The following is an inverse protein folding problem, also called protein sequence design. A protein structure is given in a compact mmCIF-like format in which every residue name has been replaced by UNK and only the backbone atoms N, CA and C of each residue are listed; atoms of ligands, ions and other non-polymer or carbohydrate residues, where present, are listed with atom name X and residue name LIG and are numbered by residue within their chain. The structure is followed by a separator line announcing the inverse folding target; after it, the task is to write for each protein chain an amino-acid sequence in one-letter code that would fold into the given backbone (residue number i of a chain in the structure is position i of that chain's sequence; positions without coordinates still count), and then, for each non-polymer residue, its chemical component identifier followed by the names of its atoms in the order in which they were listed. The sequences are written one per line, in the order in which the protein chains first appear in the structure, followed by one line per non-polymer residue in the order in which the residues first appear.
data_IF_540858834390
#
_entry.id   IF_540858834390
#
_cell.length_a   1.000
_cell.length_b   1.000
_cell.length_c   1.000
_cell.angle_alpha   90.00
_cell.angle_beta   90.00
_cell.angle_gamma   90.00
#
_symmetry.space_group_name_H-M   'P 1'
#
loop_
_entity.id
_entity.type
_entity.pdbx_description
1 polymer ?
#
# COMPACT_ATOMS: atom_id res chain seq x y z
N UNK A 1 -0.70 -17.70 -15.28
CA UNK A 1 -0.45 -16.54 -14.87
C UNK A 1 -1.93 -15.74 -14.56
N UNK A 2 -1.85 -15.65 -13.36
CA UNK A 2 -2.97 -14.87 -12.67
C UNK A 2 -2.66 -13.46 -12.48
N UNK A 3 -3.26 -13.01 -13.83
CA UNK A 3 -3.52 -11.36 -13.48
C UNK A 3 -3.69 -10.93 -11.94
N UNK A 4 -3.14 -10.73 -11.20
CA UNK A 4 -3.19 -10.02 -9.71
C UNK A 4 -3.85 -8.94 -10.39
N UNK A 5 -4.65 -8.49 -10.33
CA UNK A 5 -5.94 -7.29 -9.98
C UNK A 5 -4.89 -6.26 -9.20
N UNK A 6 -4.54 -5.53 -9.51
CA UNK A 6 -3.79 -4.32 -8.70
C UNK A 6 -4.65 -3.65 -7.90
N UNK A 7 -5.97 -2.96 -9.02
CA UNK A 7 -6.68 -2.76 -8.16
C UNK A 7 -7.72 -3.24 -6.75
N UNK A 8 -7.56 -4.51 -6.76
CA UNK A 8 -7.98 -5.52 -5.59
C UNK A 8 -6.83 -5.10 -4.78
N UNK A 9 -6.04 -5.54 -4.91
CA UNK A 9 -4.85 -5.33 -3.75
C UNK A 9 -4.10 -3.77 -3.42
N UNK A 10 -4.36 -2.94 -4.08
CA UNK A 10 -4.79 -0.93 -3.78
C UNK A 10 -5.88 -1.24 -2.40
N UNK A 11 -7.09 -1.69 -2.71
CA UNK A 11 -8.01 -1.49 -2.43
C UNK A 11 -8.17 -2.19 -0.78
N UNK A 12 -7.73 -3.58 -0.87
CA UNK A 12 -7.17 -4.25 0.78
C UNK A 12 -5.88 -3.68 1.32
N UNK A 13 -5.18 -2.47 0.92
CA UNK A 13 -4.33 -2.23 1.64
C UNK A 13 -4.70 -0.89 2.17
N UNK A 14 -6.17 -0.36 1.25
CA UNK A 14 -6.77 1.12 1.83
C UNK A 14 -7.66 0.93 3.14
N UNK A 15 -8.26 -0.81 3.04
CA UNK A 15 -9.07 -1.34 4.02
C UNK A 15 -8.45 -1.69 5.21
N UNK A 16 -7.23 -2.58 5.17
CA UNK A 16 -6.15 -2.73 5.96
C UNK A 16 -5.34 -1.36 6.93
N UNK A 17 -5.30 -0.41 6.19
CA UNK A 17 -4.82 1.17 6.54
C UNK A 17 -6.04 2.04 7.24
N UNK A 18 -7.22 1.65 6.55
CA UNK A 18 -8.38 2.18 7.15
C UNK A 18 -8.49 1.60 9.03
N UNK A 19 -8.29 0.56 9.22
CA UNK A 19 -8.34 -0.34 10.40
C UNK A 19 -6.98 0.15 10.92
N UNK A 20 -6.04 1.25 10.79
CA UNK A 20 -4.64 1.33 11.48
C UNK A 20 -4.76 2.96 11.73
N UNK A 21 -5.50 3.54 10.51
CA UNK A 21 -5.13 5.32 10.78
C UNK A 21 -6.76 5.55 10.76
N UNK A 22 -7.71 4.95 10.62
CA UNK A 22 -9.18 5.82 10.71
C UNK A 22 -9.68 6.17 8.82
N UNK A 23 -10.41 7.37 9.02
CA UNK A 23 -10.35 8.08 7.90
C UNK A 23 -9.52 8.36 7.29
N UNK A 24 -8.14 8.73 7.39
CA UNK A 24 -7.19 9.70 7.33
C UNK A 24 -6.67 8.73 5.96
N UNK A 25 -6.91 7.07 6.32
CA UNK A 25 -6.02 6.25 5.12
C UNK A 25 -6.09 6.49 3.58
N UNK A 26 -7.38 7.07 3.27
CA UNK A 26 -7.45 7.19 1.50
C UNK A 26 -6.58 9.02 1.36
N UNK A 27 -6.57 9.45 2.06
CA UNK A 27 -5.54 10.53 2.27
C UNK A 27 -4.26 10.61 2.22
N UNK A 28 -4.03 9.33 3.11
CA UNK A 28 -2.38 8.74 3.04
C UNK A 28 -2.18 8.36 1.77
N UNK A 29 -3.06 7.27 1.17
CA UNK A 29 -2.93 6.57 0.19
C UNK A 29 -2.84 7.56 -1.29
N UNK A 30 -3.72 8.36 -1.04
CA UNK A 30 -3.56 9.60 -2.74
C UNK A 30 -2.41 10.60 -2.30
N UNK A 31 -1.82 10.56 -1.03
CA UNK A 31 -0.61 11.42 -1.56
C UNK A 31 0.78 10.08 -1.94
N UNK A 32 0.63 8.88 -1.59
CA UNK A 32 1.69 7.72 -1.91
C UNK A 32 1.24 8.05 -3.66
N UNK A 33 0.47 7.67 -3.97
CA UNK A 33 0.20 7.75 -5.19
C UNK A 33 0.68 8.78 -6.19
N UNK A 34 0.52 10.12 -5.68
CA UNK A 34 1.13 11.26 -6.16
C UNK A 34 2.75 11.35 -6.38
N UNK A 35 3.31 10.34 -5.16
CA UNK A 35 4.61 10.67 -5.09
C UNK A 35 5.74 9.56 -5.88
N UNK A 36 4.53 8.72 -6.88
CA UNK A 36 5.10 7.94 -7.63
C UNK A 36 4.46 8.11 -9.21
N UNK A 37 3.80 9.39 -9.02
CA UNK A 37 2.86 10.04 -10.26
C UNK A 37 2.36 8.77 -11.38
N UNK A 38 1.64 7.78 -10.05
CA UNK A 38 0.18 7.52 -10.31
C UNK A 38 -0.91 7.22 -10.37
N UNK A 39 -2.01 6.66 -11.21
CA UNK A 39 -3.52 7.00 -11.16
C UNK A 39 -3.94 5.36 -10.41
N UNK A 40 -5.02 5.74 -9.87
CA UNK A 40 -5.39 4.67 -9.40
C UNK A 40 -5.95 3.38 -10.54
N UNK A 41 -6.81 4.33 -11.71
CA UNK A 41 -7.34 3.53 -12.94
C UNK A 41 -5.89 3.02 -13.43
N UNK A 42 -4.97 2.94 -13.70
CA UNK A 42 -4.07 2.67 -14.41
C UNK A 42 -2.95 2.32 -13.39
N UNK A 43 -3.24 1.68 -12.39
CA UNK A 43 -2.26 1.02 -11.62
C UNK A 43 -1.09 -0.46 -11.83
N UNK A 44 0.10 0.35 -11.92
CA UNK A 44 0.74 -1.23 -12.04
C UNK A 44 1.52 -1.67 -10.80
N UNK A 45 2.02 -3.27 -11.17
CA UNK A 45 2.36 -3.79 -10.26
C UNK A 45 3.46 -3.00 -9.61
N UNK A 46 4.34 -2.39 -10.27
CA UNK A 46 5.54 -1.25 -10.01
C UNK A 46 5.37 -0.23 -8.79
N UNK A 47 4.70 0.57 -9.74
CA UNK A 47 3.74 1.42 -8.76
C UNK A 47 3.35 1.03 -7.27
N UNK A 48 2.36 0.44 -6.57
CA UNK A 48 2.07 -0.63 -5.87
C UNK A 48 3.17 -0.86 -5.00
N UNK A 49 4.11 -2.08 -5.21
CA UNK A 49 5.16 -2.23 -4.63
C UNK A 49 5.86 -0.78 -4.27
N UNK A 50 5.97 0.16 -5.02
CA UNK A 50 7.00 1.62 -4.87
C UNK A 50 6.10 2.24 -3.47
N UNK A 51 4.83 2.32 -3.69
CA UNK A 51 3.56 2.79 -2.68
C UNK A 51 4.33 2.38 -1.61
N UNK A 52 4.15 0.94 -1.11
CA UNK A 52 4.50 -0.39 -0.54
C UNK A 52 5.83 0.47 0.56
N UNK A 53 6.72 0.16 -0.36
CA UNK A 53 8.10 0.76 0.23
C UNK A 53 7.98 2.30 0.49
N UNK A 54 7.03 3.41 0.23
CA UNK A 54 7.08 4.55 0.47
C UNK A 54 6.07 4.31 1.68
N UNK A 55 4.98 3.69 2.02
CA UNK A 55 4.43 3.29 3.25
C UNK A 55 5.30 2.96 4.40
N UNK A 56 6.42 1.79 4.10
CA UNK A 56 7.32 1.36 5.32
C UNK A 56 7.94 2.67 5.92
N UNK A 57 8.86 3.55 4.72
CA UNK A 57 9.74 4.35 5.03
C UNK A 57 9.64 5.77 5.40
N UNK A 58 8.63 5.86 5.36
CA UNK A 58 7.40 7.37 5.35
C UNK A 58 6.38 7.64 6.29
N UNK A 59 5.63 6.48 6.85
CA UNK A 59 4.06 6.23 7.15
C UNK A 59 3.92 5.59 8.39
N UNK A 60 4.58 4.02 8.10
CA UNK A 60 3.96 3.08 9.24
C UNK A 60 5.09 3.40 10.52
N UNK A 61 6.36 3.65 10.44
CA UNK A 61 7.72 3.99 11.48
C UNK A 61 6.77 4.70 12.23
N UNK A 62 6.00 5.91 12.25
CA UNK A 62 6.04 6.81 13.04
C UNK A 62 4.34 6.31 13.90
N UNK A 63 3.98 5.18 12.68
CA UNK A 63 2.54 4.74 13.19
C UNK A 63 2.59 3.35 14.47
N UNK A 64 3.43 2.24 13.77
CA UNK A 64 3.23 0.99 14.36
C UNK A 64 4.60 1.05 14.86
N UNK A 65 5.92 1.49 14.45
CA UNK A 65 7.42 1.41 14.89
C UNK A 65 7.96 0.86 13.68
N UNK A 66 9.42 0.73 13.81
CA UNK A 66 10.02 0.21 12.58
C UNK A 66 9.71 -1.62 12.37
N UNK A 67 9.67 -2.24 13.15
CA UNK A 67 9.00 -3.63 12.97
C UNK A 67 8.04 -3.94 12.45
N UNK A 68 6.71 -2.66 12.84
CA UNK A 68 5.33 -3.17 12.40
C UNK A 68 5.28 -2.39 10.88
N UNK A 69 6.40 -1.67 11.02
CA UNK A 69 6.03 -1.09 9.53
C UNK A 69 6.82 -1.82 8.33
N UNK A 70 7.82 -2.85 8.81
CA UNK A 70 8.13 -3.73 7.84
C UNK A 70 7.24 -4.76 7.94
N UNK A 71 7.03 -5.33 8.66
CA UNK A 71 6.04 -6.47 8.51
C UNK A 71 4.59 -6.03 7.69
N UNK A 72 4.06 -5.14 7.63
CA UNK A 72 3.09 -4.31 6.88
C UNK A 72 3.82 -4.34 5.60
N UNK A 73 4.66 -4.00 5.54
CA UNK A 73 5.18 -3.73 3.85
C UNK A 73 5.54 -5.18 3.61
N UNK A 74 5.86 -6.45 4.27
CA UNK A 74 5.67 -7.71 3.69
C UNK A 74 4.44 -8.44 3.39
N UNK A 75 3.57 -7.60 4.23
CA UNK A 75 1.83 -8.33 3.68
C UNK A 75 1.64 -8.03 2.69
N UNK A 76 1.89 -6.28 2.98
CA UNK A 76 1.09 -6.10 1.08
C UNK A 76 1.69 -6.38 0.04
N UNK A 77 3.30 -6.65 0.14
CA UNK A 77 3.64 -6.93 -0.99
C UNK A 77 3.25 -8.72 -1.72
N UNK A 78 3.26 -9.15 -0.14
CA UNK A 78 2.44 -10.76 -0.42
C UNK A 78 1.05 -10.62 -1.46
N UNK A 79 0.30 -9.67 -0.78
CA UNK A 79 -1.01 -9.29 -1.30
C UNK A 79 -0.92 -9.09 -3.45
N UNK A 80 0.27 -7.66 -3.28
CA UNK A 80 0.41 -7.87 -4.62
C UNK A 80 0.90 -8.65 -5.95
N UNK A 81 1.81 -9.75 -4.73
CA UNK A 81 2.39 -10.86 -5.60
C UNK A 81 1.34 -11.98 -5.76
N UNK A 82 0.83 -12.13 -4.69
CA UNK A 82 0.00 -13.80 -4.52
C UNK A 82 -1.40 -13.65 -4.74
N UNK A 83 -2.09 -12.19 -4.67
CA UNK A 83 -3.24 -11.99 -4.31
C UNK A 83 -3.71 -11.86 -2.71
N UNK A 84 -4.44 -11.08 -2.05
CA UNK A 84 -4.96 -10.47 -0.63
C UNK A 84 -5.38 -12.02 0.14
#
# INVERSE_FOLDING_TARGET
MIAVDTKSAYDCIEADMRAIVGDMAPAMLRKRLRDVHADVANLTREDLEKIVVLLRDRTFPSILGADGAQAKAVQYLAWIGDGP
#
